data_IF_195249164946
#
_entry.id   IF_195249164946
#
_cell.length_a   1.000
_cell.length_b   1.000
_cell.length_c   1.000
_cell.angle_alpha   90.00
_cell.angle_beta   90.00
_cell.angle_gamma   90.00
#
_symmetry.space_group_name_H-M   'P 1'
#
loop_
_entity.id
_entity.type
_entity.pdbx_description
1 polymer ?
#
# COMPACT_ATOMS: atom_id res chain seq x y z
N UNK A 1 28.39 17.89 -49.32
CA UNK A 1 29.40 17.50 -48.47
C UNK A 1 28.10 16.04 -47.17
N UNK A 2 28.11 14.35 -47.61
CA UNK A 2 27.29 13.68 -46.86
C UNK A 2 28.50 13.05 -45.80
N UNK A 3 27.76 13.75 -44.33
CA UNK A 3 28.42 13.64 -43.52
C UNK A 3 28.59 12.06 -43.42
N UNK A 4 29.76 11.41 -43.46
CA UNK A 4 29.97 10.11 -42.85
C UNK A 4 29.70 9.51 -41.71
N UNK A 5 28.33 9.06 -41.31
CA UNK A 5 28.06 9.00 -39.20
C UNK A 5 29.36 7.86 -39.71
N UNK A 6 30.09 7.81 -38.68
CA UNK A 6 30.86 6.42 -37.98
C UNK A 6 30.47 5.22 -37.58
N UNK A 7 30.19 3.91 -38.21
CA UNK A 7 29.72 3.04 -37.62
C UNK A 7 29.70 2.68 -36.42
N UNK A 8 30.97 2.66 -35.98
CA UNK A 8 31.27 2.31 -34.30
C UNK A 8 30.86 3.82 -33.55
N UNK A 9 31.02 5.10 -33.57
CA UNK A 9 30.08 6.00 -32.56
C UNK A 9 28.58 5.62 -32.57
N UNK A 10 27.99 4.88 -33.93
CA UNK A 10 26.58 4.65 -33.26
C UNK A 10 26.78 3.50 -32.81
N UNK A 11 27.28 2.19 -32.59
CA UNK A 11 27.50 1.37 -31.49
C UNK A 11 27.97 1.64 -30.27
N UNK A 12 28.57 2.43 -30.43
CA UNK A 12 28.99 3.01 -28.81
C UNK A 12 28.09 4.04 -28.34
N UNK A 13 27.07 4.87 -28.49
CA UNK A 13 25.80 5.10 -28.49
C UNK A 13 24.89 4.68 -27.91
N UNK A 14 24.16 3.19 -28.94
CA UNK A 14 23.60 2.59 -28.91
C UNK A 14 23.83 1.86 -27.61
N UNK A 15 25.26 1.06 -27.31
CA UNK A 15 24.84 0.51 -25.89
C UNK A 15 24.96 1.07 -24.04
N UNK A 16 25.80 2.91 -24.92
CA UNK A 16 25.31 3.58 -23.34
C UNK A 16 24.24 4.22 -23.59
N UNK A 17 23.15 4.20 -24.52
CA UNK A 17 21.74 3.92 -24.34
C UNK A 17 21.01 2.73 -23.65
N UNK A 18 21.37 1.89 -23.94
CA UNK A 18 21.07 0.67 -23.00
C UNK A 18 21.20 -0.05 -22.12
N UNK A 19 22.59 0.49 -21.69
CA UNK A 19 23.31 0.58 -20.24
C UNK A 19 21.94 1.37 -19.50
N UNK A 20 21.90 3.17 -20.11
CA UNK A 20 21.17 3.82 -18.91
C UNK A 20 19.74 2.94 -18.74
N UNK A 21 19.09 2.61 -19.86
CA UNK A 21 17.91 2.17 -20.05
C UNK A 21 17.74 1.26 -18.75
N UNK A 22 18.53 -0.05 -18.78
CA UNK A 22 18.80 -1.04 -17.88
C UNK A 22 18.93 -0.09 -16.21
N UNK A 23 19.76 0.68 -16.00
CA UNK A 23 19.97 1.26 -15.36
C UNK A 23 18.79 1.97 -14.33
N UNK A 24 18.01 2.97 -15.40
CA UNK A 24 16.87 3.54 -15.03
C UNK A 24 15.58 2.33 -14.73
N UNK A 25 15.70 1.13 -15.50
CA UNK A 25 14.59 0.46 -15.50
C UNK A 25 14.90 0.03 -14.09
N UNK A 26 16.20 -0.78 -13.82
CA UNK A 26 16.67 -1.49 -12.34
C UNK A 26 15.72 -0.31 -11.17
N UNK A 27 16.28 0.91 -11.72
CA UNK A 27 15.78 1.83 -10.55
C UNK A 27 14.62 2.07 -10.19
N UNK A 28 13.97 2.08 -11.37
CA UNK A 28 12.46 2.14 -11.09
C UNK A 28 11.78 1.17 -10.27
N UNK A 29 12.17 -0.28 -10.89
CA UNK A 29 11.89 -1.88 -10.41
C UNK A 29 12.12 -1.90 -9.02
N UNK A 30 12.63 -1.36 -8.50
CA UNK A 30 13.54 -1.08 -6.98
C UNK A 30 12.91 -0.54 -6.13
N UNK A 31 12.64 1.16 -6.43
CA UNK A 31 11.54 2.03 -6.01
C UNK A 31 10.10 1.90 -6.28
N UNK A 32 9.44 1.38 -7.12
CA UNK A 32 8.32 0.70 -7.34
C UNK A 32 7.99 -0.53 -6.93
N UNK A 33 8.70 -1.56 -6.77
CA UNK A 33 8.42 -3.10 -6.02
C UNK A 33 7.76 -2.69 -4.49
N UNK A 34 6.93 -3.86 -4.35
CA UNK A 34 6.10 -3.69 -2.81
C UNK A 34 7.32 -4.69 -2.47
N UNK A 35 8.56 -4.18 -2.14
CA UNK A 35 9.59 -5.27 -0.86
C UNK A 35 9.29 -5.13 0.13
N UNK A 36 9.07 -3.71 0.85
CA UNK A 36 9.37 -3.47 2.01
C UNK A 36 8.29 -3.59 2.79
N UNK A 37 8.01 -4.58 3.79
CA UNK A 37 7.29 -5.31 4.80
C UNK A 37 6.94 -3.95 5.72
N UNK A 38 6.08 -3.77 6.03
CA UNK A 38 5.47 -2.30 7.15
C UNK A 38 5.19 -3.07 8.58
N UNK A 39 4.38 -4.06 8.21
CA UNK A 39 3.69 -4.28 9.68
C UNK A 39 3.38 -5.95 8.59
N UNK A 40 3.17 -6.69 10.27
CA UNK A 40 1.70 -7.86 10.30
C UNK A 40 0.55 -7.74 10.66
N UNK A 41 -0.24 -8.24 10.01
CA UNK A 41 -1.78 -8.19 10.50
C UNK A 41 -1.89 -8.75 12.19
N UNK A 42 -2.12 -8.08 13.09
CA UNK A 42 -2.08 -8.57 13.94
C UNK A 42 -3.42 -9.88 14.07
N UNK A 43 -4.37 -10.42 13.44
CA UNK A 43 -5.73 -11.02 13.23
C UNK A 43 -5.80 -11.35 14.59
N UNK A 44 -5.04 -12.01 16.05
CA UNK A 44 -5.20 -12.29 16.99
C UNK A 44 -5.51 -11.19 17.56
N UNK A 45 -5.25 -10.08 17.78
CA UNK A 45 -4.98 -8.96 18.38
C UNK A 45 -7.21 -8.04 17.99
N UNK A 46 -7.08 -8.58 16.71
CA UNK A 46 -8.11 -7.98 15.88
C UNK A 46 -9.66 -8.47 16.52
N UNK A 47 -9.57 -10.20 16.82
CA UNK A 47 -10.18 -11.03 17.32
C UNK A 47 -10.63 -10.85 18.73
N UNK A 48 -9.95 -10.35 19.61
CA UNK A 48 -9.70 -9.93 20.77
C UNK A 48 -10.51 -8.88 20.82
N UNK A 49 -10.43 -8.19 20.22
CA UNK A 49 -11.12 -6.49 20.15
C UNK A 49 -12.33 -6.66 19.42
N UNK A 50 -12.73 -7.70 18.66
CA UNK A 50 -13.91 -7.97 18.18
C UNK A 50 -14.58 -8.41 19.35
N UNK A 51 -14.22 -9.62 20.03
CA UNK A 51 -14.81 -9.90 20.75
C UNK A 51 -15.21 -9.22 22.27
N UNK A 52 -14.35 -8.58 22.94
CA UNK A 52 -14.24 -7.67 23.41
C UNK A 52 -15.59 -6.54 22.94
N UNK A 53 -15.73 -5.85 21.56
CA UNK A 53 -16.48 -5.26 21.18
C UNK A 53 -17.80 -5.76 21.21
N UNK A 54 -18.08 -7.11 20.99
CA UNK A 54 -19.30 -8.23 21.01
C UNK A 54 -20.11 -8.13 22.55
N UNK A 55 -18.91 -8.49 23.45
CA UNK A 55 -19.25 -8.22 24.78
C UNK A 55 -19.91 -7.06 25.31
N UNK A 56 -19.28 -5.88 24.44
CA UNK A 56 -20.04 -4.57 25.24
C UNK A 56 -21.09 -4.25 24.37
N UNK A 57 -20.95 -4.45 23.19
CA UNK A 57 -22.27 -4.60 22.33
C UNK A 57 -23.83 -4.73 22.31
N UNK A 58 -24.14 -5.52 23.70
CA UNK A 58 -25.17 -5.52 24.23
C UNK A 58 -26.31 -4.43 24.15
N UNK A 59 -25.64 -3.55 23.96
CA UNK A 59 -26.40 -2.00 24.30
C UNK A 59 -26.72 -1.24 22.62
N UNK A 60 -26.04 -1.50 21.45
CA UNK A 60 -26.19 -0.69 20.24
C UNK A 60 -26.29 -1.81 18.98
N UNK A 61 -27.30 -2.21 18.13
CA UNK A 61 -27.58 -3.34 17.45
C UNK A 61 -27.16 -2.94 16.26
N UNK A 62 -26.13 -1.74 15.57
CA UNK A 62 -26.41 -1.63 14.46
C UNK A 62 -24.78 -0.88 14.07
N UNK A 63 -23.66 -1.40 15.03
CA UNK A 63 -22.46 -0.60 14.49
C UNK A 63 -21.61 -2.00 14.15
N UNK A 64 -20.82 -1.61 12.71
CA UNK A 64 -20.46 -2.53 12.23
C UNK A 64 -18.72 -2.71 12.61
N UNK A 65 -18.69 -4.31 13.53
CA UNK A 65 -17.46 -4.29 14.13
C UNK A 65 -16.04 -3.61 13.83
N UNK A 66 -15.67 -2.89 13.91
CA UNK A 66 -14.12 -2.47 13.39
C UNK A 66 -13.50 -2.13 14.76
N UNK A 67 -11.71 -2.72 14.33
CA UNK A 67 -10.66 -2.49 14.89
C UNK A 67 -9.48 -1.46 14.42
N UNK A 68 -9.93 -0.42 14.76
CA UNK A 68 -8.43 0.91 14.04
C UNK A 68 -7.82 0.08 14.53
N UNK A 69 -6.43 0.03 14.13
CA UNK A 69 -4.88 -0.20 14.48
C UNK A 69 -4.12 0.74 14.00
N UNK A 70 -3.68 1.43 15.19
CA UNK A 70 -3.12 2.71 15.34
C UNK A 70 -1.80 1.84 16.44
N UNK A 71 -0.91 1.74 15.88
CA UNK A 71 0.68 1.14 16.06
C UNK A 71 1.59 1.46 15.18
N UNK A 72 2.83 2.61 16.41
CA UNK A 72 3.72 3.50 15.78
C UNK A 72 4.59 1.78 15.19
N UNK A 73 5.00 2.72 13.74
CA UNK A 73 5.93 1.86 12.43
C UNK A 73 7.34 1.79 13.81
N UNK A 74 7.55 0.37 14.14
CA UNK A 74 8.83 -0.27 15.13
C UNK A 74 9.84 -0.48 14.01
N UNK A 75 10.63 -1.49 14.60
CA UNK A 75 11.18 -2.55 13.75
C UNK A 75 10.89 -3.31 12.57
N UNK A 76 9.52 -3.42 12.37
CA UNK A 76 8.51 -3.64 11.68
C UNK A 76 9.14 -3.70 10.04
N UNK A 77 9.63 -2.17 9.95
CA UNK A 77 9.67 -2.06 8.92
C UNK A 77 11.06 -2.51 8.09
N UNK A 78 10.86 -3.18 6.99
CA UNK A 78 12.29 -3.88 6.47
C UNK A 78 11.73 -4.36 5.13
N UNK A 79 12.87 -4.90 4.45
CA UNK A 79 12.56 -5.20 3.51
C UNK A 79 12.65 -7.06 3.68
N UNK A 80 11.11 -7.50 2.77
CA UNK A 80 10.80 -8.65 2.74
C UNK A 80 10.88 -9.56 2.39
N UNK A 81 11.32 -10.78 1.54
CA UNK A 81 11.45 -11.18 0.54
C UNK A 81 9.59 -12.28 0.29
N UNK A 82 9.01 -11.93 1.05
CA UNK A 82 7.57 -12.92 1.11
C UNK A 82 6.75 -11.91 0.73
N UNK A 83 6.99 -10.44 0.68
CA UNK A 83 6.33 -9.33 -0.18
C UNK A 83 6.07 -9.47 -1.64
N UNK A 84 6.84 -10.53 -2.25
CA UNK A 84 7.35 -10.91 -3.11
C UNK A 84 5.99 -12.02 -3.93
N UNK A 85 6.06 -13.27 -2.87
CA UNK A 85 6.14 -14.58 -3.36
C UNK A 85 4.59 -14.68 -2.08
N UNK A 86 4.05 -14.04 -1.70
CA UNK A 86 3.06 -14.14 -0.60
C UNK A 86 1.41 -14.05 -1.49
N UNK A 87 0.55 -14.55 -1.85
CA UNK A 87 -1.00 -13.92 -2.15
C UNK A 87 -1.54 -13.35 -1.86
N UNK A 88 -1.89 -12.58 -2.45
CA UNK A 88 -2.68 -11.18 -2.61
C UNK A 88 -4.60 -11.31 -3.13
N UNK A 89 -5.17 -10.75 -2.62
CA UNK A 89 -6.43 -10.21 -3.27
C UNK A 89 -7.13 -9.09 -2.75
N UNK A 90 -7.23 -8.27 -4.04
CA UNK A 90 -7.59 -7.05 -3.87
C UNK A 90 -9.13 -7.32 -4.60
N UNK A 91 -10.19 -6.32 -2.98
CA UNK A 91 -11.47 -6.38 -2.88
C UNK A 91 -11.52 -5.42 -3.64
N UNK A 92 -11.02 -4.01 -3.11
CA UNK A 92 -11.60 -2.84 -4.27
C UNK A 92 -10.67 -1.56 -3.52
N UNK A 93 -10.84 -0.57 -4.28
CA UNK A 93 -10.32 0.73 -3.72
C UNK A 93 -10.94 2.09 -4.23
N UNK A 94 -10.81 3.04 -3.58
CA UNK A 94 -11.00 4.42 -3.58
C UNK A 94 -10.93 5.68 -2.59
N UNK A 95 -11.85 6.18 -2.92
CA UNK A 95 -11.62 7.14 -1.73
C UNK A 95 -13.00 7.29 -0.68
N UNK A 96 -12.31 7.55 0.80
CA UNK A 96 -13.42 7.87 1.82
C UNK A 96 -14.46 8.95 1.39
N UNK A 97 -15.31 8.89 1.91
CA UNK A 97 -16.37 9.82 1.80
C UNK A 97 -16.78 10.58 2.66
N UNK A 98 -15.98 10.47 3.93
CA UNK A 98 -16.23 11.01 4.94
C UNK A 98 -15.01 12.41 4.93
N UNK A 99 -16.01 13.82 5.32
CA UNK A 99 -15.66 15.16 5.14
C UNK A 99 -14.50 15.53 5.64
N UNK A 100 -14.22 14.69 7.21
CA UNK A 100 -12.88 15.07 8.11
C UNK A 100 -11.85 14.10 7.29
N UNK A 101 -11.84 13.60 6.67
CA UNK A 101 -10.54 12.42 6.09
C UNK A 101 -10.96 11.64 4.59
N UNK A 102 -10.74 12.23 4.18
CA UNK A 102 -10.56 12.07 2.38
C UNK A 102 -10.00 11.03 2.06
N UNK A 103 -8.94 10.11 3.11
CA UNK A 103 -7.79 9.33 2.47
C UNK A 103 -8.34 8.28 1.11
N UNK A 104 -7.52 7.75 1.04
CA UNK A 104 -7.53 6.51 -0.56
C UNK A 104 -7.11 5.41 0.51
N UNK A 105 -8.13 4.41 -0.08
CA UNK A 105 -8.24 3.38 0.60
C UNK A 105 -7.73 1.83 -0.59
N UNK A 106 -7.43 1.45 0.14
CA UNK A 106 -7.22 -0.03 -0.46
C UNK A 106 -7.82 -1.35 0.00
N UNK A 107 -8.54 -2.27 -0.04
CA UNK A 107 -9.27 -3.11 0.53
C UNK A 107 -8.87 -4.62 -0.36
N UNK A 108 -8.48 -5.20 0.71
CA UNK A 108 -7.96 -6.42 0.78
C UNK A 108 -8.54 -7.80 1.40
N UNK A 109 -8.39 -9.14 1.40
CA UNK A 109 -9.46 -9.84 1.79
C UNK A 109 -8.22 -11.19 2.33
N UNK A 110 -8.84 -11.39 3.64
CA UNK A 110 -7.56 -12.19 4.24
C UNK A 110 -8.71 -13.44 4.51
N UNK A 111 -8.49 -14.77 4.24
CA UNK A 111 -9.08 -16.18 4.31
C UNK A 111 -8.75 -16.07 5.89
N UNK A 112 -9.76 -17.20 6.57
CA UNK A 112 -9.76 -17.64 7.72
C UNK A 112 -8.61 -18.40 8.06
N UNK A 113 -7.54 -18.18 9.09
CA UNK A 113 -6.33 -18.72 9.67
C UNK A 113 -5.47 -18.50 8.79
N UNK A 114 -5.22 -17.18 8.03
CA UNK A 114 -3.87 -16.80 7.20
C UNK A 114 -3.27 -15.95 7.97
N UNK A 115 -2.22 -15.98 8.04
CA UNK A 115 -1.19 -14.44 8.74
C UNK A 115 -1.40 -14.33 7.55
N UNK A 116 -1.54 -12.35 7.61
CA UNK A 116 -1.34 -11.87 6.25
C UNK A 116 -0.20 -10.56 6.85
N UNK A 117 0.58 -9.55 6.13
CA UNK A 117 1.30 -8.49 6.58
C UNK A 117 1.08 -7.56 5.62
N UNK A 118 1.55 -6.49 5.90
CA UNK A 118 1.24 -4.95 4.95
C UNK A 118 2.83 -5.11 4.14
N UNK A 119 2.73 -4.65 2.97
CA UNK A 119 3.95 -4.54 2.07
C UNK A 119 3.81 -3.05 1.34
N UNK A 120 4.97 -2.45 1.12
CA UNK A 120 4.99 -1.15 0.50
C UNK A 120 5.89 -0.70 -0.26
N UNK A 121 5.67 -0.24 -1.46
CA UNK A 121 6.81 0.39 -2.06
C UNK A 121 8.34 0.84 -1.10
N UNK A 122 9.79 1.19 -1.53
CA UNK A 122 10.40 1.74 -0.86
C UNK A 122 9.92 3.28 -0.47
N UNK A 123 9.47 3.71 -1.60
CA UNK A 123 8.96 5.51 -1.12
C UNK A 123 8.22 5.40 -0.05
N UNK A 124 6.89 4.85 -0.45
CA UNK A 124 5.92 4.58 0.87
C UNK A 124 6.40 4.53 1.83
N UNK A 125 7.50 3.69 2.16
CA UNK A 125 8.10 2.91 3.63
C UNK A 125 8.99 4.33 4.00
N UNK A 126 9.72 4.43 3.34
CA UNK A 126 10.63 5.98 3.59
C UNK A 126 9.81 7.18 4.07
N UNK A 127 8.74 7.66 3.29
CA UNK A 127 7.62 8.51 3.85
C UNK A 127 6.97 8.14 4.83
N UNK A 128 6.54 7.17 5.23
CA UNK A 128 5.72 6.47 6.45
C UNK A 128 6.94 6.60 7.92
N UNK A 129 8.16 6.57 7.46
CA UNK A 129 9.60 6.25 8.32
C UNK A 129 9.50 7.83 8.61
N UNK A 130 9.72 8.63 7.50
CA UNK A 130 9.91 10.52 7.85
C UNK A 130 8.68 10.60 9.02
N UNK A 131 7.60 10.39 8.29
CA UNK A 131 6.26 11.01 9.65
C UNK A 131 6.22 10.15 10.88
N UNK A 132 7.19 9.21 11.15
CA UNK A 132 7.05 8.24 11.90
C UNK A 132 6.21 9.17 13.30
N UNK A 133 6.40 10.35 13.41
CA UNK A 133 6.34 10.97 14.86
C UNK A 133 4.56 11.44 14.40
N UNK A 134 3.75 11.78 13.30
CA UNK A 134 3.02 12.78 13.06
C UNK A 134 1.64 11.86 12.40
N UNK A 135 1.57 10.44 11.76
CA UNK A 135 0.92 10.22 11.48
C UNK A 135 1.28 8.37 11.49
N UNK A 136 0.58 7.80 12.18
CA UNK A 136 0.49 5.89 12.38
C UNK A 136 -0.05 5.67 11.01
N UNK A 137 0.53 4.75 10.96
CA UNK A 137 0.05 3.28 9.63
C UNK A 137 -1.53 3.08 10.06
N UNK A 138 -2.05 3.87 9.71
CA UNK A 138 -3.52 3.78 10.22
C UNK A 138 -4.29 2.41 8.62
N UNK A 139 -4.65 0.85 9.79
CA UNK A 139 -5.17 -0.02 8.63
C UNK A 139 -7.09 -0.52 9.97
N UNK A 140 -7.34 -0.49 9.06
CA UNK A 140 -9.21 -1.43 9.62
C UNK A 140 -9.08 -2.48 9.05
N UNK A 141 -9.90 -3.03 10.20
CA UNK A 141 -10.04 -4.32 10.03
C UNK A 141 -11.42 -4.75 10.58
N UNK A 142 -12.65 -5.72 9.38
CA UNK A 142 -13.64 -6.15 9.53
C UNK A 142 -13.62 -7.37 9.71
N UNK A 143 -14.18 -7.96 10.31
CA UNK A 143 -15.01 -9.87 10.00
C UNK A 143 -15.89 -9.99 9.25
N UNK A 144 -15.88 -10.91 8.15
CA UNK A 144 -16.90 -11.38 7.29
C UNK A 144 -16.91 -13.02 7.48
N UNK A 145 -17.53 -13.35 7.25
CA UNK A 145 -18.19 -14.97 7.06
C UNK A 145 -17.11 -15.87 7.19
N UNK A 146 -16.41 -15.84 6.05
CA UNK A 146 -15.29 -16.03 5.89
C UNK A 146 -13.89 -16.03 6.21
N UNK A 147 -13.75 -15.12 6.69
CA UNK A 147 -12.46 -14.21 6.93
C UNK A 147 -12.15 -12.58 7.43
N UNK A 148 -11.47 -11.97 7.10
CA UNK A 148 -11.38 -10.56 6.98
C UNK A 148 -11.02 -9.57 5.87
N UNK A 149 -11.95 -8.66 6.04
CA UNK A 149 -11.30 -7.38 4.75
C UNK A 149 -10.27 -6.19 6.03
N UNK A 150 -9.38 -6.30 5.18
CA UNK A 150 -8.46 -5.63 5.61
C UNK A 150 -8.11 -4.21 5.10
N UNK A 151 -8.64 -3.03 5.67
CA UNK A 151 -8.36 -1.78 5.00
C UNK A 151 -7.38 -1.07 5.28
N UNK A 152 -6.53 -0.97 3.91
CA UNK A 152 -4.71 -0.02 3.89
C UNK A 152 -5.93 1.29 4.01
N UNK A 153 -5.51 2.46 5.10
CA UNK A 153 -6.00 3.85 4.61
C UNK A 153 -4.55 4.28 4.60
N UNK A 154 -4.01 4.91 3.33
CA UNK A 154 -2.99 5.50 2.70
C UNK A 154 -3.64 6.74 3.17
N UNK A 155 -2.34 7.53 3.88
CA UNK A 155 -2.74 9.12 4.66
C UNK A 155 -2.39 10.19 3.71
N UNK A 156 -2.83 9.97 2.97
CA UNK A 156 -2.44 11.00 1.18
C UNK A 156 -3.99 11.89 0.47
N UNK A 157 -4.52 12.03 1.37
CA UNK A 157 -5.37 13.14 1.21
C UNK A 157 -5.04 14.49 0.66
N UNK A 158 -3.75 14.41 1.05
CA UNK A 158 -3.20 15.71 0.27
C UNK A 158 -3.11 15.68 -1.17
N UNK A 159 -3.10 14.28 -1.90
CA UNK A 159 -3.04 14.23 -3.17
C UNK A 159 -4.07 14.59 -4.15
N UNK A 160 -5.61 13.86 -3.00
CA UNK A 160 -6.75 14.62 -3.88
C UNK A 160 -7.49 15.21 -4.57
N UNK A 161 -7.21 16.90 -3.71
CA UNK A 161 -7.10 18.11 -4.09
C UNK A 161 -6.35 18.80 -5.57
N UNK A 162 -5.50 18.47 -5.61
CA UNK A 162 -4.02 18.96 -6.41
C UNK A 162 -4.81 18.14 -7.94
N UNK A 163 -5.15 16.69 -7.76
CA UNK A 163 -5.57 15.73 -8.34
C UNK A 163 -6.37 16.46 -9.25
N UNK A 164 -7.41 16.53 -8.76
CA UNK A 164 -8.55 17.45 -9.11
C UNK A 164 -8.62 18.63 -9.93
N UNK A 165 -8.05 20.04 -9.42
CA UNK A 165 -7.36 21.08 -9.15
C UNK A 165 -6.60 20.93 -10.84
N UNK A 166 -5.94 20.00 -10.94
CA UNK A 166 -4.83 19.77 -12.27
C UNK A 166 -5.94 19.08 -13.58
N UNK A 167 -6.93 17.99 -12.70
CA UNK A 167 -7.11 16.64 -14.46
C UNK A 167 -9.00 16.89 -14.28
N UNK A 168 -9.60 17.59 -13.64
CA UNK A 168 -10.81 17.93 -12.97
C UNK A 168 -11.19 17.00 -12.85
N UNK A 169 -10.52 15.65 -12.16
CA UNK A 169 -11.25 14.05 -11.75
C UNK A 169 -9.88 13.91 -10.25
N UNK A 170 -11.14 13.15 -9.28
CA UNK A 170 -10.22 13.19 -8.13
C UNK A 170 -9.92 11.85 -8.16
N UNK A 171 -9.63 10.76 -9.10
CA UNK A 171 -9.32 9.67 -9.08
C UNK A 171 -8.23 9.63 -10.09
N UNK A 172 -7.42 10.81 -10.31
CA UNK A 172 -6.15 10.37 -11.60
C UNK A 172 -5.28 10.08 -10.99
N UNK A 173 -5.29 9.93 -9.71
CA UNK A 173 -3.71 9.23 -9.00
C UNK A 173 -4.42 8.17 -8.45
N UNK A 174 -5.09 7.44 -8.53
CA UNK A 174 -5.56 6.19 -8.41
C UNK A 174 -4.55 4.83 -8.77
N UNK A 175 -4.24 5.32 -9.86
CA UNK A 175 -3.30 4.24 -10.23
C UNK A 175 -1.71 4.03 -10.07
N UNK A 176 -1.32 4.81 -9.08
CA UNK A 176 -0.27 5.37 -8.32
C UNK A 176 -0.23 4.96 -6.77
N UNK A 177 -1.44 5.13 -6.57
CA UNK A 177 -1.96 5.25 -5.10
C UNK A 177 -2.01 3.56 -4.55
N UNK A 178 -2.82 3.16 -5.85
CA UNK A 178 -2.98 1.51 -5.71
C UNK A 178 -2.00 0.23 -5.60
N UNK A 179 -0.64 1.15 -6.13
CA UNK A 179 0.60 0.56 -6.31
C UNK A 179 1.72 0.85 -4.95
N UNK A 180 1.19 1.63 -4.20
CA UNK A 180 2.27 2.12 -3.20
C UNK A 180 1.58 0.69 -1.63
N UNK A 181 0.63 0.26 -1.50
CA UNK A 181 0.21 -0.65 -0.67
C UNK A 181 -0.18 -1.62 -1.07
N UNK A 182 0.18 -3.14 -0.35
CA UNK A 182 -1.04 -4.46 -0.54
C UNK A 182 -0.74 -4.98 0.62
N UNK A 183 -1.49 -5.60 1.35
CA UNK A 183 -1.72 -6.74 1.88
C UNK A 183 -1.22 -8.23 1.36
N UNK A 184 -0.93 -9.31 2.39
CA UNK A 184 0.23 -10.43 1.21
C UNK A 184 -0.57 -11.18 2.24
N UNK A 185 -1.13 -12.69 2.25
CA UNK A 185 -1.16 -13.64 3.41
C UNK A 185 -0.43 -14.91 2.54
N UNK A 186 -0.11 -15.41 3.69
CA UNK A 186 0.20 -16.82 3.38
C UNK A 186 -0.43 -17.81 3.31
N UNK A 187 0.14 -18.56 1.98
CA UNK A 187 -0.62 -19.21 0.87
C UNK A 187 -1.13 -20.39 1.69
#
# INVERSE_FOLDING_TARGET
>A
MKGIIKPYQMKGRVLIIVILFGIISLFCFSFFAKVVRVKFVEIDFVLKRLEIQKEAQVEIPYTIAKVDVQRRLGSDVKPDPRCLFWATTEVGRGWTNDSEDRDFFIDYYIPLNKKAMICTTPALAAALIAKRHEKPLLYKVYPTEDGFHVRIVEGLSEVREPCKNWTGNVDCADPILSRQGVVRYKP
#
